data_IF_586934783758
#
_entry.id   IF_586934783758
#
_cell.length_a   1.000
_cell.length_b   1.000
_cell.length_c   1.000
_cell.angle_alpha   90.00
_cell.angle_beta   90.00
_cell.angle_gamma   90.00
#
_symmetry.space_group_name_H-M   'P 1'
#
loop_
_entity.id
_entity.type
_entity.pdbx_description
1 polymer ?
#
# COMPACT_ATOMS: atom_id res chain seq x y z
N UNK A 1 -23.41 -1.48 22.97
CA UNK A 1 -23.24 -0.62 22.35
C UNK A 1 -23.87 -1.09 20.58
N UNK A 2 -24.22 0.10 20.14
CA UNK A 2 -25.40 -0.06 19.02
C UNK A 2 -24.92 -1.04 18.12
N UNK A 3 -25.47 -2.18 17.36
CA UNK A 3 -24.48 -2.65 16.01
C UNK A 3 -24.49 -1.73 14.89
N UNK A 4 -25.17 -0.19 14.82
CA UNK A 4 -25.62 0.58 13.30
C UNK A 4 -24.05 0.85 13.61
N UNK A 5 -23.50 1.12 14.78
CA UNK A 5 -22.74 2.59 15.45
C UNK A 5 -21.32 1.41 14.89
N UNK A 6 -20.90 -0.02 15.04
CA UNK A 6 -20.11 -0.74 14.85
C UNK A 6 -20.05 -0.90 13.29
N UNK A 7 -21.15 -1.74 12.61
CA UNK A 7 -21.13 -1.46 11.08
C UNK A 7 -21.17 -0.31 10.33
N UNK A 8 -21.47 1.02 11.22
CA UNK A 8 -20.45 2.63 9.99
C UNK A 8 -19.19 2.61 10.31
N UNK A 9 -18.71 2.10 11.64
CA UNK A 9 -17.42 2.48 11.84
C UNK A 9 -15.88 1.34 10.82
N UNK A 10 -16.88 0.38 10.77
CA UNK A 10 -16.33 -0.74 9.75
C UNK A 10 -16.41 -0.09 8.33
N UNK A 11 -17.47 0.57 7.99
CA UNK A 11 -17.54 1.18 6.32
C UNK A 11 -16.31 2.50 6.08
N UNK A 12 -16.76 3.03 7.25
CA UNK A 12 -15.63 4.00 7.24
C UNK A 12 -13.62 3.51 7.74
N UNK A 13 -13.89 2.59 8.02
CA UNK A 13 -12.53 1.86 7.61
C UNK A 13 -11.87 1.17 6.41
N UNK A 14 -13.26 0.83 5.84
CA UNK A 14 -12.94 -0.02 4.34
C UNK A 14 -13.11 1.77 3.32
N UNK A 15 -13.76 2.50 3.64
CA UNK A 15 -13.67 3.63 2.63
C UNK A 15 -11.98 4.51 3.01
N UNK A 16 -11.58 4.30 4.24
CA UNK A 16 -10.30 4.68 4.66
C UNK A 16 -9.02 4.02 3.83
N UNK A 17 -9.50 2.51 3.79
CA UNK A 17 -8.30 1.83 2.99
C UNK A 17 -8.52 2.06 1.84
N UNK A 18 -9.63 1.92 0.75
CA UNK A 18 -9.67 2.71 -0.57
C UNK A 18 -9.38 3.66 -1.01
N UNK A 19 -9.11 4.91 0.26
CA UNK A 19 -8.70 6.00 -0.24
C UNK A 19 -6.88 5.71 0.17
N UNK A 20 -6.65 5.21 0.70
CA UNK A 20 -4.97 5.22 1.52
C UNK A 20 -4.23 4.24 -0.20
N UNK A 21 -5.29 3.38 -0.77
CA UNK A 21 -4.91 2.60 -1.75
C UNK A 21 -4.78 3.83 -2.89
N UNK A 22 -5.78 3.97 -3.40
CA UNK A 22 -6.08 5.05 -4.65
C UNK A 22 -4.45 6.09 -4.67
N UNK A 23 -4.00 6.92 -3.14
CA UNK A 23 -3.51 7.62 -3.06
C UNK A 23 -1.82 7.05 -3.06
N UNK A 24 -1.81 5.63 -2.58
CA UNK A 24 -0.74 4.93 -2.65
C UNK A 24 -0.31 4.76 -4.34
N UNK A 25 -1.16 4.17 -5.41
CA UNK A 25 -1.08 3.88 -6.64
C UNK A 25 -0.97 5.31 -7.74
N UNK A 26 -1.68 6.26 -7.25
CA UNK A 26 -1.52 7.44 -8.05
C UNK A 26 0.25 7.68 -7.44
N UNK A 27 0.63 8.07 -6.45
CA UNK A 27 1.75 8.55 -5.96
C UNK A 27 2.92 7.53 -6.56
N UNK A 28 2.69 6.19 -6.53
CA UNK A 28 4.08 5.93 -7.04
C UNK A 28 3.79 5.43 -8.33
N UNK A 29 2.84 5.20 -9.33
CA UNK A 29 2.63 5.45 -10.80
C UNK A 29 3.38 6.90 -11.10
N UNK A 30 2.63 7.90 -10.74
CA UNK A 30 2.94 9.90 -10.84
C UNK A 30 4.24 9.71 -10.96
N UNK A 31 4.82 9.16 -9.84
CA UNK A 31 6.25 9.20 -9.43
C UNK A 31 7.34 8.77 -10.31
N UNK A 32 7.18 7.57 -10.38
CA UNK A 32 7.65 6.54 -11.35
C UNK A 32 7.40 7.27 -12.55
N UNK A 33 6.07 8.06 -13.34
CA UNK A 33 6.33 8.54 -14.76
C UNK A 33 6.97 9.59 -14.48
N UNK A 34 7.47 10.37 -13.62
CA UNK A 34 8.02 11.61 -13.68
C UNK A 34 9.84 11.56 -13.82
N UNK A 35 10.37 10.44 -12.61
CA UNK A 35 11.45 9.70 -13.10
C UNK A 35 12.21 9.01 -14.24
N UNK A 36 10.73 8.22 -14.84
CA UNK A 36 11.04 7.85 -16.27
C UNK A 36 11.65 8.98 -17.60
N UNK A 37 10.24 10.25 -16.91
CA UNK A 37 10.49 10.98 -17.83
C UNK A 37 11.85 12.17 -17.94
N UNK A 38 12.18 12.35 -16.54
CA UNK A 38 13.59 12.81 -16.49
C UNK A 38 15.07 12.19 -16.89
N UNK A 39 14.89 10.56 -16.97
CA UNK A 39 15.84 9.51 -17.75
C UNK A 39 15.94 9.67 -18.86
N UNK A 40 14.68 10.29 -19.79
CA UNK A 40 14.79 9.79 -21.18
C UNK A 40 15.54 10.73 -22.27
N UNK A 41 16.55 11.63 -21.55
CA UNK A 41 17.15 12.12 -22.44
C UNK A 41 18.95 11.44 -22.22
N UNK A 42 18.70 10.01 -21.87
CA UNK A 42 19.86 9.49 -21.65
C UNK A 42 20.46 8.31 -22.84
N UNK A 43 21.41 8.30 -23.22
CA UNK A 43 21.44 6.96 -23.90
C UNK A 43 20.85 5.59 -23.37
N UNK A 44 20.20 5.08 -24.49
CA UNK A 44 19.27 4.40 -24.82
C UNK A 44 19.49 3.12 -23.53
N UNK A 45 20.92 2.53 -23.44
CA UNK A 45 21.44 1.31 -22.97
C UNK A 45 21.39 1.78 -21.40
N UNK A 46 21.81 2.89 -21.01
CA UNK A 46 21.75 3.96 -19.70
C UNK A 46 19.97 3.68 -19.07
N UNK A 47 19.28 4.01 -19.96
CA UNK A 47 17.93 4.26 -20.03
C UNK A 47 17.01 2.92 -19.42
N UNK A 48 17.33 2.40 -20.02
CA UNK A 48 16.82 0.79 -20.05
C UNK A 48 17.40 -0.11 -18.76
N UNK A 49 18.37 0.31 -18.33
CA UNK A 49 19.01 -0.14 -16.88
C UNK A 49 18.41 0.40 -15.80
N UNK A 50 18.44 1.90 -15.73
CA UNK A 50 18.16 2.38 -14.87
C UNK A 50 16.46 2.40 -14.46
N UNK A 51 15.68 2.30 -15.62
CA UNK A 51 14.23 1.81 -15.73
C UNK A 51 13.68 0.37 -14.94
N UNK A 52 15.01 -0.43 -15.04
CA UNK A 52 15.20 -2.12 -14.72
C UNK A 52 14.92 -2.30 -13.09
N UNK A 53 16.08 -1.11 -12.87
CA UNK A 53 16.25 -0.96 -11.63
C UNK A 53 15.41 -0.03 -10.57
N UNK A 54 14.28 0.92 -11.07
CA UNK A 54 13.26 1.81 -11.00
C UNK A 54 11.85 0.58 -10.12
N UNK A 55 11.88 -0.07 -12.06
CA UNK A 55 10.54 -1.39 -11.49
C UNK A 55 11.15 -1.91 -10.48
N UNK A 56 11.84 -2.86 -10.50
CA UNK A 56 12.70 -3.62 -9.70
C UNK A 56 12.15 -2.94 -7.63
N UNK A 57 12.76 -1.91 -7.38
CA UNK A 57 12.49 -0.86 -6.52
C UNK A 57 10.99 -1.13 -6.34
N UNK A 58 9.85 -0.60 -7.31
CA UNK A 58 8.90 -0.80 -6.88
C UNK A 58 8.45 -2.00 -6.61
N UNK A 59 8.25 -2.74 -7.05
CA UNK A 59 8.11 -4.29 -6.44
C UNK A 59 8.32 -4.56 -5.65
N UNK A 60 10.00 -4.36 -5.07
CA UNK A 60 10.14 -4.22 -3.71
C UNK A 60 9.45 -3.50 -2.59
N UNK A 61 8.94 -2.23 -2.42
CA UNK A 61 8.04 -1.47 -1.73
C UNK A 61 6.90 -1.83 -1.97
N UNK A 62 5.99 -2.62 -3.22
CA UNK A 62 4.93 -3.28 -3.57
C UNK A 62 4.84 -4.65 -2.04
N UNK A 63 6.07 -5.45 -2.44
CA UNK A 63 6.41 -6.49 -1.24
C UNK A 63 6.37 -6.06 0.04
N UNK A 64 7.23 -5.38 0.42
CA UNK A 64 7.26 -4.58 1.69
C UNK A 64 5.78 -4.17 2.23
N UNK A 65 5.32 -3.56 1.87
CA UNK A 65 3.38 -2.72 1.72
C UNK A 65 2.52 -3.83 2.30
N UNK A 66 3.08 -5.58 1.65
CA UNK A 66 1.80 -6.57 1.65
C UNK A 66 2.86 -7.14 2.94
N UNK A 67 3.48 -7.34 2.99
CA UNK A 67 4.02 -7.51 4.64
C UNK A 67 3.31 -7.10 5.81
N UNK A 68 3.61 -5.82 5.50
CA UNK A 68 3.04 -4.65 6.51
C UNK A 68 1.65 -4.60 6.38
N UNK A 69 0.60 -5.05 5.73
CA UNK A 69 -0.22 -5.07 5.95
C UNK A 69 -0.98 -6.40 6.64
N UNK A 70 0.10 -7.42 5.57
CA UNK A 70 -0.85 -8.73 6.90
C UNK A 70 -0.36 -8.83 8.58
N UNK A 71 0.85 -8.36 8.84
CA UNK A 71 1.72 -8.22 9.96
C UNK A 71 0.89 -7.40 10.74
N UNK A 72 -0.10 -6.00 10.35
CA UNK A 72 -1.01 -5.30 10.81
C UNK A 72 -2.28 -6.28 11.13
N UNK A 73 -2.87 -6.91 9.88
CA UNK A 73 -3.78 -7.74 9.90
C UNK A 73 -3.94 -9.14 10.69
N UNK A 74 -2.66 -9.63 11.00
CA UNK A 74 -2.60 -10.77 11.97
C UNK A 74 -2.92 -10.59 13.29
N UNK A 75 -2.40 -9.06 13.59
CA UNK A 75 -2.60 -8.33 14.91
C UNK A 75 -3.84 -7.94 15.50
N UNK A 76 -4.37 -7.23 14.50
CA UNK A 76 -6.08 -6.75 14.67
C UNK A 76 -6.76 -7.95 14.87
N UNK A 77 -6.27 -9.38 14.15
CA UNK A 77 -7.29 -10.54 14.21
C UNK A 77 -6.82 -10.90 15.71
N UNK A 78 -5.79 -10.99 16.07
CA UNK A 78 -5.16 -11.40 17.54
C UNK A 78 -5.93 -10.32 18.55
N UNK A 79 -6.15 -9.15 18.31
CA UNK A 79 -6.85 -8.61 19.32
C UNK A 79 -7.98 -8.75 19.07
N UNK A 80 -9.08 -9.60 18.24
CA UNK A 80 -10.50 -9.81 18.39
C UNK A 80 -10.35 -11.37 18.77
N UNK A 81 -9.77 -11.89 18.90
CA UNK A 81 -9.38 -12.97 19.44
C UNK A 81 -9.37 -12.82 21.14
N UNK A 82 -8.45 -11.94 21.60
CA UNK A 82 -8.20 -11.62 23.03
C UNK A 82 -9.73 -10.59 23.21
N UNK A 83 -10.14 -9.93 22.58
CA UNK A 83 -11.42 -9.64 23.25
C UNK A 83 -12.84 -10.60 23.11
N UNK A 84 -12.75 -11.43 22.42
CA UNK A 84 -13.52 -13.03 22.09
C UNK A 84 -13.43 -13.41 23.37
N UNK A 85 -12.19 -13.41 24.07
CA UNK A 85 -12.54 -14.54 25.33
C UNK A 85 -12.24 -13.50 26.96
N UNK A 86 -12.70 -12.27 26.06
CA UNK A 86 -12.93 -11.77 27.45
C UNK A 86 -11.83 -11.00 28.21
N UNK A 87 -10.52 -11.23 27.61
CA UNK A 87 -9.48 -10.58 28.10
C UNK A 87 -9.42 -8.78 27.66
#
# INVERSE_FOLDING_TARGET
MDKELIYKKIDDLIEMRKILWTVLVVLTGGIFGLIINIISPFKFNIELVVKSIIISLGFFLDYVLILIIKDNNEEINNFFIKLAKGE
#
